data_IF_295010041278
#
_entry.id   IF_295010041278
#
_cell.length_a   1.000
_cell.length_b   1.000
_cell.length_c   1.000
_cell.angle_alpha   90.00
_cell.angle_beta   90.00
_cell.angle_gamma   90.00
#
_symmetry.space_group_name_H-M   'P 1'
#
loop_
_entity.id
_entity.type
_entity.pdbx_description
1 polymer ?
#
# COMPACT_ATOMS: atom_id res chain seq x y z
N UNK A 1 -0.96 -6.54 1.41
CA UNK A 1 -1.42 -7.20 0.29
C UNK A 1 -0.40 -7.46 -0.43
N UNK A 2 -0.71 -8.59 -1.19
CA UNK A 2 0.02 -8.90 -2.47
C UNK A 2 -0.53 -8.65 -3.90
N UNK A 3 0.76 -7.87 -4.83
CA UNK A 3 0.04 -7.29 -6.11
C UNK A 3 1.08 -8.57 -6.91
N UNK A 4 0.53 -8.39 -8.27
CA UNK A 4 1.49 -9.14 -9.29
C UNK A 4 2.69 -8.36 -9.41
N UNK A 5 4.04 -9.24 -10.38
CA UNK A 5 5.01 -8.76 -10.11
C UNK A 5 5.60 -7.45 -11.08
N UNK A 6 4.57 -7.27 -12.26
CA UNK A 6 4.54 -6.53 -13.01
C UNK A 6 3.62 -5.20 -12.59
N UNK A 7 2.58 -4.91 -11.35
CA UNK A 7 1.76 -4.07 -11.04
C UNK A 7 3.01 -3.34 -10.06
N UNK A 8 4.23 -4.32 -9.25
CA UNK A 8 4.60 -4.11 -7.86
C UNK A 8 4.77 -2.86 -7.89
N UNK A 9 5.72 -1.86 -8.98
CA UNK A 9 6.52 -1.11 -8.90
C UNK A 9 5.22 0.64 -8.81
N UNK A 10 3.94 -0.15 -9.75
CA UNK A 10 3.07 1.53 -9.98
C UNK A 10 2.46 1.12 -8.81
N UNK A 11 2.13 0.09 -7.87
CA UNK A 11 0.82 0.08 -6.63
C UNK A 11 2.13 1.35 -5.55
N UNK A 12 3.47 1.11 -5.47
CA UNK A 12 4.24 1.81 -4.88
C UNK A 12 4.03 3.17 -5.13
N UNK A 13 4.02 3.39 -6.42
CA UNK A 13 3.80 5.04 -6.84
C UNK A 13 2.09 5.51 -5.98
N UNK A 14 1.56 4.68 -6.21
CA UNK A 14 -0.17 4.90 -5.46
C UNK A 14 0.08 4.98 -4.29
N UNK A 15 1.34 4.62 -3.38
CA UNK A 15 1.05 4.69 -1.91
C UNK A 15 1.78 6.19 -1.85
N UNK A 16 2.53 6.53 -2.55
CA UNK A 16 2.80 7.85 -2.25
C UNK A 16 1.91 9.09 -2.92
N UNK A 17 1.57 8.59 -4.12
CA UNK A 17 0.32 9.54 -4.82
C UNK A 17 -0.50 9.77 -3.71
N UNK A 18 -0.92 8.88 -3.52
CA UNK A 18 -2.42 8.52 -1.74
C UNK A 18 -1.90 9.34 -0.81
N UNK A 19 -0.54 9.00 -0.15
CA UNK A 19 -0.15 9.64 0.71
C UNK A 19 0.13 11.41 1.08
N UNK A 20 1.22 12.02 -0.41
CA UNK A 20 1.19 13.39 -0.44
C UNK A 20 -0.72 13.68 -0.69
N UNK A 21 -1.83 13.01 -1.23
CA UNK A 21 -2.71 13.49 -1.53
C UNK A 21 -3.68 13.39 -0.27
N UNK A 22 -3.08 12.97 0.97
CA UNK A 22 -3.40 13.34 2.56
C UNK A 22 -2.65 13.89 3.37
N UNK A 23 -1.19 14.65 2.86
CA UNK A 23 -0.84 15.24 3.48
C UNK A 23 0.12 14.00 4.33
N UNK A 24 0.70 13.30 4.11
CA UNK A 24 0.98 12.19 4.98
C UNK A 24 2.92 12.38 4.11
N UNK A 25 3.70 13.32 5.01
CA UNK A 25 5.13 13.63 4.56
C UNK A 25 6.24 11.93 4.63
N UNK A 26 5.83 11.16 5.79
CA UNK A 26 6.69 10.13 6.56
C UNK A 26 6.11 8.79 6.05
N UNK A 27 5.61 8.64 4.85
CA UNK A 27 5.01 7.22 4.39
C UNK A 27 6.70 6.16 4.02
N UNK A 28 6.65 5.17 4.63
CA UNK A 28 7.22 3.56 4.68
C UNK A 28 7.43 3.01 4.42
N UNK A 29 7.15 2.66 2.95
CA UNK A 29 6.80 1.64 2.20
C UNK A 29 7.90 0.47 1.93
N UNK A 30 7.34 -0.64 1.84
CA UNK A 30 8.14 -1.82 2.07
C UNK A 30 7.58 -2.40 0.89
N UNK A 31 8.85 -3.63 0.55
CA UNK A 31 8.02 -5.22 -0.14
C UNK A 31 8.68 -6.43 0.05
N UNK A 32 8.17 -7.33 0.19
CA UNK A 32 8.84 -8.49 0.49
C UNK A 32 9.78 -9.09 -0.45
N UNK A 33 9.67 -10.10 -0.23
CA UNK A 33 10.60 -11.11 -1.15
C UNK A 33 9.60 -11.65 -2.40
N UNK A 34 9.43 -11.68 -3.57
CA UNK A 34 8.82 -11.82 -4.36
C UNK A 34 8.94 -13.39 -4.47
N UNK A 35 6.98 -14.05 -4.32
CA UNK A 35 7.03 -15.63 -4.66
C UNK A 35 6.34 -15.81 -5.71
N UNK A 36 6.44 -17.08 -6.06
CA UNK A 36 5.47 -17.72 -6.97
C UNK A 36 4.23 -18.64 -6.44
N UNK A 37 3.24 -17.72 -6.87
CA UNK A 37 1.80 -18.09 -6.48
C UNK A 37 1.24 -19.15 -7.69
N UNK A 38 0.90 -20.12 -7.07
CA UNK A 38 0.29 -21.61 -8.24
C UNK A 38 -1.00 -21.31 -8.29
N UNK A 39 -1.68 -20.61 -7.21
CA UNK A 39 -2.80 -20.79 -6.79
C UNK A 39 -3.49 -19.46 -7.82
N UNK A 40 -2.69 -18.82 -8.61
CA UNK A 40 -3.20 -17.66 -9.03
C UNK A 40 -3.55 -18.08 -10.32
N UNK A 41 -5.28 -17.98 -11.48
CA UNK A 41 -5.09 -17.63 -12.68
C UNK A 41 -4.99 -16.38 -13.66
N UNK A 42 -3.74 -16.75 -13.97
CA UNK A 42 -2.96 -17.74 -14.36
C UNK A 42 -1.60 -17.95 -13.29
N UNK A 43 -0.95 -18.67 -13.09
CA UNK A 43 0.27 -18.64 -12.20
C UNK A 43 0.83 -17.49 -12.55
N UNK A 44 1.73 -16.89 -11.57
CA UNK A 44 2.50 -16.09 -11.90
C UNK A 44 3.45 -15.49 -10.07
N UNK A 45 4.35 -14.75 -10.55
CA UNK A 45 4.71 -14.16 -8.97
C UNK A 45 4.13 -12.81 -8.69
N UNK A 46 4.08 -13.37 -6.78
CA UNK A 46 3.65 -12.15 -6.34
C UNK A 46 4.64 -11.23 -5.58
N UNK A 47 4.51 -9.88 -5.16
CA UNK A 47 5.48 -9.08 -4.45
C UNK A 47 4.28 -8.86 -3.08
N UNK A 48 4.81 -9.03 -2.13
CA UNK A 48 4.21 -8.56 -1.05
C UNK A 48 4.49 -7.27 -0.73
N UNK A 49 3.35 -6.33 -0.73
CA UNK A 49 3.75 -4.90 -0.37
C UNK A 49 2.73 -4.44 1.20
N UNK A 50 3.59 -3.49 1.85
CA UNK A 50 3.35 -3.18 2.82
C UNK A 50 3.44 -1.36 3.53
N UNK A 51 2.81 -0.52 3.79
CA UNK A 51 2.79 0.77 4.49
C UNK A 51 3.35 0.84 5.95
N UNK A 52 4.26 1.70 6.32
CA UNK A 52 4.07 1.93 7.77
C UNK A 52 3.95 3.48 8.07
N UNK A 53 3.26 3.78 8.55
CA UNK A 53 2.97 5.39 9.04
C UNK A 53 3.63 5.47 10.25
N UNK A 54 4.65 6.51 10.49
CA UNK A 54 5.34 6.83 11.35
C UNK A 54 4.23 7.75 12.27
N UNK A 55 4.37 8.39 13.71
CA UNK A 55 3.72 9.64 14.43
C UNK A 55 4.33 10.88 14.05
N UNK A 56 3.92 12.02 14.09
CA UNK A 56 3.59 13.14 13.80
C UNK A 56 4.87 14.06 14.87
N UNK A 57 4.14 13.53 16.40
CA UNK A 57 4.39 14.06 17.09
C UNK A 57 5.60 13.35 17.88
N UNK A 58 6.48 14.31 18.86
CA UNK A 58 7.37 14.16 19.84
C UNK A 58 7.31 12.66 20.83
N UNK A 59 6.12 12.85 20.82
CA UNK A 59 5.36 11.91 22.04
C UNK A 59 5.32 10.64 21.91
N UNK A 60 5.63 10.15 20.38
CA UNK A 60 5.40 9.21 19.51
C UNK A 60 3.68 8.92 19.42
N UNK A 61 2.95 9.75 19.28
CA UNK A 61 1.38 10.02 19.25
C UNK A 61 1.12 10.40 18.09
N UNK A 62 0.04 10.15 17.40
CA UNK A 62 -0.80 10.89 15.91
C UNK A 62 -1.31 12.17 16.42
N UNK A 63 -1.10 13.21 15.75
CA UNK A 63 -2.11 14.24 15.57
C UNK A 63 -3.17 13.92 15.16
N UNK A 64 -4.24 14.42 15.86
CA UNK A 64 -6.14 14.25 15.37
C UNK A 64 -5.93 14.33 13.77
N UNK A 65 -5.05 15.00 12.89
CA UNK A 65 -5.06 15.55 11.71
C UNK A 65 -4.38 14.17 10.60
N UNK A 66 -3.15 14.13 11.56
CA UNK A 66 -2.24 12.98 10.54
C UNK A 66 -2.99 11.41 11.11
N UNK A 67 -3.98 11.04 12.18
CA UNK A 67 -4.14 10.31 12.36
C UNK A 67 -5.69 9.88 11.35
N UNK A 68 -6.25 11.13 11.08
CA UNK A 68 -7.59 10.98 10.07
C UNK A 68 -6.50 10.72 8.52
N UNK A 69 -5.83 11.37 8.06
CA UNK A 69 -5.35 11.48 7.05
C UNK A 69 -5.15 9.32 7.17
N UNK A 70 -4.04 9.00 7.97
CA UNK A 70 -3.65 7.43 8.36
C UNK A 70 -5.08 6.80 7.70
N UNK A 71 -5.73 6.76 8.71
CA UNK A 71 -7.10 6.17 8.64
C UNK A 71 -7.83 6.35 7.20
N UNK A 72 -7.88 7.62 6.67
CA UNK A 72 -8.25 7.60 5.47
C UNK A 72 -7.93 6.93 3.82
N UNK A 73 -6.20 7.01 4.13
CA UNK A 73 -5.18 6.24 3.43
C UNK A 73 -5.81 5.29 2.70
N UNK A 74 -6.56 3.90 3.63
CA UNK A 74 -6.19 2.59 2.94
C UNK A 74 -7.80 2.67 1.88
N UNK A 75 -8.74 3.42 1.95
CA UNK A 75 -10.10 3.17 1.69
C UNK A 75 -9.16 4.33 0.09
N UNK A 76 -8.69 5.71 0.09
CA UNK A 76 -8.42 6.25 -1.10
C UNK A 76 -7.05 5.37 -1.82
N UNK A 77 -6.53 4.40 -1.11
CA UNK A 77 -5.45 3.56 -1.73
C UNK A 77 -6.37 2.33 -2.38
N UNK A 78 -7.57 1.67 -1.99
CA UNK A 78 -8.22 0.68 -2.95
C UNK A 78 -9.22 1.56 -3.67
N UNK A 79 -9.04 2.28 -3.71
CA UNK A 79 -10.21 3.01 -4.97
C UNK A 79 -9.16 3.31 -5.34
N UNK A 80 -7.61 3.78 -5.36
CA UNK A 80 -7.00 4.53 -6.37
C UNK A 80 -6.27 2.87 -7.47
N UNK A 81 -6.18 1.80 -6.77
CA UNK A 81 -5.91 0.78 -7.38
C UNK A 81 -7.06 0.28 -8.55
N UNK A 82 -8.39 0.22 -7.61
CA UNK A 82 -9.38 -0.40 -8.58
C UNK A 82 -9.68 0.55 -9.72
N UNK A 83 -9.16 1.27 -9.85
CA UNK A 83 -9.13 2.65 -11.13
C UNK A 83 -7.67 2.27 -12.28
N UNK A 84 -6.82 1.80 -11.37
CA UNK A 84 -5.72 1.38 -12.27
C UNK A 84 -5.55 -0.05 -12.75
N UNK A 85 -6.83 -0.96 -12.59
CA UNK A 85 -7.41 -2.00 -12.74
C UNK A 85 -5.94 -3.09 -11.70
N UNK A 86 -5.22 -2.61 -10.98
CA UNK A 86 -3.98 -3.39 -9.86
C UNK A 86 -5.22 -4.05 -8.96
N UNK A 87 -5.07 -5.11 -9.01
CA UNK A 87 -5.55 -6.05 -7.60
C UNK A 87 -4.56 -6.85 -6.33
N UNK A 88 -5.14 -6.72 -5.43
CA UNK A 88 -4.76 -7.53 -4.67
C UNK A 88 -5.25 -9.17 -4.81
N UNK A 89 -3.87 -9.77 -4.94
CA UNK A 89 -3.90 -11.32 -5.66
C UNK A 89 -3.01 -12.10 -4.40
N UNK A 90 -2.74 -11.43 -3.37
CA UNK A 90 -1.69 -12.49 -1.74
C UNK A 90 -2.92 -12.74 -0.95
N UNK A 91 -2.88 -13.22 0.07
CA UNK A 91 -4.22 -13.88 0.67
C UNK A 91 -4.70 -12.57 1.68
N UNK A 92 -5.61 -12.87 1.56
CA UNK A 92 -6.62 -11.87 2.56
C UNK A 92 -6.38 -12.56 4.17
N UNK A 93 -5.65 -11.89 4.51
CA UNK A 93 -5.56 -12.04 6.08
C UNK A 93 -7.09 -12.81 6.93
#
# INVERSE_FOLDING_TARGET
MGVREEDAYRTLDVFFDVAEANGIKDLNPSHGRPYLDNNLNPPGNVVPLSVHFRPDRPDDTYSPGHLKAVNNFGTQLDARLKQLNIRNVGPEE
#
